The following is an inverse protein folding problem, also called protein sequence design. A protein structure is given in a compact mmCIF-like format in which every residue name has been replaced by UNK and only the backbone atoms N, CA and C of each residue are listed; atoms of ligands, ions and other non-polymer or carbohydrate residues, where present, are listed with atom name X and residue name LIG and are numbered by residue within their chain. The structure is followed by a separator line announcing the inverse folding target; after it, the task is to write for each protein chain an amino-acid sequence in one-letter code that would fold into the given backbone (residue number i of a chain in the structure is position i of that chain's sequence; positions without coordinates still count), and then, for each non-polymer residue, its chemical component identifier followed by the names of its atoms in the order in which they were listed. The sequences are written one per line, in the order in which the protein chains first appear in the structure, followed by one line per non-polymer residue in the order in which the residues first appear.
data_IF_177017498574
#
_entry.id   IF_177017498574
#
_cell.length_a   1.000
_cell.length_b   1.000
_cell.length_c   1.000
_cell.angle_alpha   90.00
_cell.angle_beta   90.00
_cell.angle_gamma   90.00
#
_symmetry.space_group_name_H-M   'P 1'
#
loop_
_entity.id
_entity.type
_entity.pdbx_description
1 polymer ?
#
# COMPACT_ATOMS: atom_id res chain seq x y z
N UNK A 1 25.55 -2.63 -11.84
CA UNK A 1 24.97 -2.93 -10.38
C UNK A 1 23.84 -3.18 -10.76
N UNK A 2 22.51 -3.99 -10.56
CA UNK A 2 20.93 -3.90 -10.08
C UNK A 2 20.74 -4.30 -9.02
N UNK A 3 19.49 -2.89 -8.64
CA UNK A 3 19.00 -4.14 -7.30
C UNK A 3 17.78 -5.40 -7.97
N UNK A 4 17.16 -5.65 -6.81
CA UNK A 4 16.03 -6.90 -6.88
C UNK A 4 14.87 -6.19 -6.31
N UNK A 5 14.57 -5.25 -6.70
CA UNK A 5 13.47 -4.06 -6.21
C UNK A 5 13.58 -3.83 -4.86
N UNK A 6 12.79 -3.86 -3.97
CA UNK A 6 12.26 -3.00 -2.25
C UNK A 6 12.17 -4.08 -1.81
N UNK A 7 13.21 -4.19 -0.67
CA UNK A 7 12.88 -5.31 0.58
C UNK A 7 11.55 -4.78 1.33
N UNK A 8 11.43 -3.98 2.07
CA UNK A 8 10.92 -3.27 2.64
C UNK A 8 10.14 -1.68 3.00
N UNK A 9 8.86 -1.62 3.24
CA UNK A 9 8.53 -0.17 3.78
C UNK A 9 8.23 -0.24 5.03
N UNK A 10 8.58 0.87 5.65
CA UNK A 10 8.14 0.97 6.93
C UNK A 10 7.52 2.59 7.01
N UNK A 11 6.28 2.33 7.73
CA UNK A 11 5.08 3.35 8.00
C UNK A 11 5.18 3.99 9.05
N UNK A 12 5.37 4.97 9.92
CA UNK A 12 5.26 5.43 11.37
C UNK A 12 3.47 5.98 10.90
N UNK A 13 2.48 5.29 12.42
CA UNK A 13 1.37 5.80 12.62
C UNK A 13 0.83 6.63 13.47
N UNK A 14 0.46 7.25 13.71
CA UNK A 14 -0.09 8.14 14.92
C UNK A 14 -0.72 7.21 15.46
N UNK A 15 -1.97 7.02 15.15
CA UNK A 15 -3.01 5.92 15.68
C UNK A 15 -2.85 4.89 15.47
N UNK A 16 -1.35 4.13 16.37
CA UNK A 16 -1.32 2.80 15.81
C UNK A 16 -2.37 1.65 16.32
N UNK A 17 -3.44 2.28 17.61
CA UNK A 17 -4.55 1.31 18.12
C UNK A 17 -5.32 1.09 16.67
N UNK A 18 -5.63 2.25 16.30
CA UNK A 18 -6.40 1.85 14.43
C UNK A 18 -6.28 1.14 13.39
N UNK A 19 -4.75 1.35 13.66
CA UNK A 19 -3.48 0.89 12.33
C UNK A 19 -3.12 0.03 12.47
N UNK A 20 -3.20 -0.68 13.42
CA UNK A 20 -2.82 -2.48 13.59
C UNK A 20 -3.52 -3.17 13.00
N UNK A 21 -5.09 -3.26 13.29
CA UNK A 21 -5.99 -4.34 12.96
C UNK A 21 -6.08 -4.05 11.42
N UNK A 22 -6.12 -2.65 10.95
CA UNK A 22 -5.95 -2.16 9.84
C UNK A 22 -5.14 -2.94 8.65
N UNK A 23 -4.22 -2.57 9.15
CA UNK A 23 -2.43 -3.36 8.31
C UNK A 23 -2.57 -4.76 8.48
N UNK A 24 -3.32 -5.66 9.39
CA UNK A 24 -2.86 -6.90 9.77
C UNK A 24 -3.93 -6.99 8.55
N UNK A 25 -5.33 -7.07 8.87
CA UNK A 25 -6.29 -7.16 7.86
C UNK A 25 -5.64 -7.57 6.19
N UNK A 26 -5.30 -6.16 6.19
CA UNK A 26 -5.16 -5.74 4.74
C UNK A 26 -4.06 -6.53 4.22
N UNK A 27 -3.00 -6.61 4.59
CA UNK A 27 -1.62 -6.93 4.43
C UNK A 27 -1.68 -8.65 4.24
N UNK A 28 -2.80 -9.13 5.54
CA UNK A 28 -2.77 -11.06 5.24
C UNK A 28 -3.38 -11.17 3.71
N UNK A 29 -4.45 -10.18 3.70
CA UNK A 29 -5.38 -10.41 2.70
C UNK A 29 -4.59 -9.91 1.47
N UNK A 30 -3.55 -9.12 1.20
CA UNK A 30 -2.20 -9.21 0.18
C UNK A 30 -1.57 -9.99 -0.28
N UNK A 31 -1.60 -11.24 0.84
CA UNK A 31 -0.82 -12.20 1.05
C UNK A 31 0.49 -12.43 1.84
N UNK A 32 0.79 -11.24 2.70
CA UNK A 32 1.94 -11.18 3.52
C UNK A 32 1.70 -11.71 4.87
N UNK A 33 2.41 -12.15 5.70
CA UNK A 33 2.47 -13.60 6.84
C UNK A 33 3.06 -12.23 8.16
N UNK A 34 1.94 -11.58 8.73
CA UNK A 34 2.49 -10.97 9.93
C UNK A 34 3.81 -11.81 10.58
N UNK A 35 5.40 -11.31 10.95
CA UNK A 35 6.47 -11.82 11.46
C UNK A 35 6.96 -11.43 12.72
N UNK A 36 5.94 -10.01 13.15
CA UNK A 36 6.41 -9.34 14.33
C UNK A 36 5.45 -9.01 14.48
N UNK A 37 4.53 -8.46 15.87
CA UNK A 37 3.45 -8.42 15.81
C UNK A 37 3.17 -7.86 17.63
N UNK A 38 4.03 -6.37 17.90
CA UNK A 38 4.41 -5.73 19.38
C UNK A 38 3.55 -5.01 19.61
N UNK A 39 3.86 -4.37 20.44
CA UNK A 39 3.08 -2.89 21.26
C UNK A 39 3.11 -1.67 20.06
N UNK A 40 4.15 -1.52 19.70
CA UNK A 40 4.70 -0.70 19.11
C UNK A 40 4.74 -0.79 17.70
N UNK A 41 5.09 -2.40 17.20
CA UNK A 41 4.96 -2.78 15.75
C UNK A 41 4.38 -3.96 15.02
N UNK A 42 4.11 -3.77 14.04
CA UNK A 42 3.52 -4.78 13.03
C UNK A 42 4.78 -5.03 11.91
N UNK A 43 4.82 -5.90 11.62
CA UNK A 43 5.88 -6.46 10.32
C UNK A 43 5.75 -7.57 9.36
N UNK A 44 5.41 -7.60 8.32
CA UNK A 44 4.54 -8.42 7.33
C UNK A 44 5.45 -8.41 6.16
N UNK A 45 5.71 -10.21 5.73
CA UNK A 45 6.81 -10.62 4.95
C UNK A 45 5.63 -11.56 4.10
N UNK A 46 5.91 -10.92 2.62
CA UNK A 46 5.94 -11.53 1.91
C UNK A 46 6.57 -12.24 0.70
N UNK A 47 6.55 -12.48 -0.26
CA UNK A 47 7.58 -13.37 -1.21
C UNK A 47 8.43 -12.88 -1.77
N UNK A 48 8.40 -11.01 -1.52
CA UNK A 48 9.38 -10.21 -2.29
C UNK A 48 9.49 -8.89 -1.63
N UNK A 49 8.73 -9.01 -0.87
CA UNK A 49 8.36 -7.25 0.15
C UNK A 49 8.55 -7.26 1.59
N UNK A 50 8.49 -6.65 1.95
CA UNK A 50 7.41 -6.45 3.77
C UNK A 50 6.88 -5.00 3.61
N UNK A 51 6.18 -4.82 4.94
CA UNK A 51 5.86 -4.05 4.96
C UNK A 51 5.36 -3.97 6.21
N UNK A 52 6.24 -3.20 7.33
CA UNK A 52 5.21 -2.68 8.36
C UNK A 52 5.19 -1.12 8.94
N UNK A 53 4.46 -1.38 10.36
CA UNK A 53 4.05 0.05 10.85
C UNK A 53 4.87 -0.40 12.13
N UNK A 54 4.65 1.25 12.36
CA UNK A 54 5.29 2.10 14.05
C UNK A 54 4.91 2.50 14.74
N UNK A 55 4.51 2.50 15.91
CA UNK A 55 3.89 3.77 16.31
C UNK A 55 4.90 5.31 16.47
N UNK A 56 3.97 6.12 15.86
CA UNK A 56 4.62 7.32 16.20
C UNK A 56 5.31 7.97 17.59
N UNK A 57 6.23 8.32 17.89
CA UNK A 57 6.78 8.72 19.02
C UNK A 57 5.47 9.79 19.63
N UNK A 58 5.37 9.99 21.13
CA UNK A 58 4.36 10.92 21.82
C UNK A 58 4.03 12.65 20.93
N UNK A 59 5.56 12.84 21.10
CA UNK A 59 5.44 13.79 20.19
C UNK A 59 4.78 14.23 19.20
N UNK A 60 4.99 12.96 18.14
CA UNK A 60 3.89 13.46 16.80
C UNK A 60 2.94 12.58 16.52
N UNK A 61 2.60 11.97 17.46
CA UNK A 61 0.96 11.65 17.77
C UNK A 61 -0.55 12.23 17.23
N UNK A 62 -0.40 13.66 17.24
CA UNK A 62 -1.46 14.38 16.72
C UNK A 62 -1.02 15.03 15.39
N UNK A 63 0.14 14.46 15.06
CA UNK A 63 0.57 14.77 13.64
C UNK A 63 -0.81 14.17 12.45
N UNK A 64 -0.84 14.82 11.25
CA UNK A 64 -1.67 13.71 10.30
C UNK A 64 -0.73 14.14 9.17
N UNK A 65 -1.25 12.51 7.94
CA UNK A 65 -0.27 12.66 7.38
C UNK A 65 -0.83 13.73 5.79
N UNK A 66 0.03 13.75 4.93
CA UNK A 66 -0.14 14.88 4.23
C UNK A 66 0.97 14.84 2.99
N UNK A 67 -0.17 14.13 1.81
CA UNK A 67 0.64 13.43 0.54
C UNK A 67 1.45 14.64 -0.34
N UNK A 68 1.74 16.01 0.27
CA UNK A 68 2.07 16.74 -0.83
C UNK A 68 3.25 17.57 0.30
N UNK A 69 3.35 16.83 1.24
CA UNK A 69 4.35 17.28 2.52
C UNK A 69 6.19 16.82 2.22
N UNK A 70 7.02 17.12 2.14
CA UNK A 70 8.20 16.63 1.33
C UNK A 70 8.34 14.62 2.36
N UNK A 71 8.65 14.14 1.57
CA UNK A 71 8.20 12.09 2.32
C UNK A 71 7.50 11.92 1.41
N UNK A 72 6.85 10.89 2.01
CA UNK A 72 5.93 9.83 1.16
C UNK A 72 4.60 10.56 0.45
N UNK A 73 4.90 10.35 -0.65
CA UNK A 73 3.40 10.78 -1.27
C UNK A 73 2.45 9.86 -1.48
N UNK A 74 2.58 8.24 -1.88
CA UNK A 74 1.83 7.10 -1.20
C UNK A 74 2.57 5.66 -1.17
N UNK A 75 2.03 4.50 -1.10
CA UNK A 75 2.58 3.19 -1.16
C UNK A 75 1.35 2.39 -2.32
N UNK A 76 1.74 2.36 -3.35
CA UNK A 76 1.46 1.51 -4.47
C UNK A 76 1.48 -0.12 -4.39
N UNK A 77 0.83 -0.95 -4.38
CA UNK A 77 1.14 -2.38 -4.33
C UNK A 77 0.84 -3.06 -5.86
N UNK A 78 1.61 -3.92 -6.59
CA UNK A 78 1.11 -4.45 -7.57
C UNK A 78 0.45 -5.38 -7.44
N UNK A 79 -0.70 -5.52 -7.78
CA UNK A 79 -1.55 -7.08 -8.02
C UNK A 79 -1.28 -7.83 -9.53
N UNK A 80 -1.38 -9.40 -9.37
CA UNK A 80 -0.99 -9.70 -10.57
C UNK A 80 -2.09 -9.89 -11.53
N UNK A 81 -3.31 -9.38 -11.23
CA UNK A 81 -4.23 -9.40 -12.20
C UNK A 81 -5.32 -8.44 -12.41
N UNK A 82 -6.09 -8.06 -13.01
CA UNK A 82 -6.78 -6.88 -13.32
C UNK A 82 -7.92 -7.18 -12.15
N UNK A 83 -8.60 -8.26 -12.03
CA UNK A 83 -9.66 -8.87 -11.11
C UNK A 83 -9.06 -8.75 -9.62
N UNK A 84 -7.69 -8.84 -9.28
CA UNK A 84 -7.03 -8.51 -7.84
C UNK A 84 -7.39 -7.38 -7.28
N UNK A 85 -7.42 -6.25 -8.61
CA UNK A 85 -7.52 -5.18 -7.48
C UNK A 85 -9.01 -4.46 -6.97
N UNK A 86 -10.24 -5.31 -8.17
CA UNK A 86 -11.71 -5.53 -7.99
C UNK A 86 -11.69 -6.07 -6.50
N UNK A 87 -10.63 -7.43 -6.36
CA UNK A 87 -11.00 -7.91 -5.12
C UNK A 87 -10.68 -7.28 -3.92
N UNK A 88 -9.59 -6.43 -3.84
CA UNK A 88 -8.70 -5.72 -3.04
C UNK A 88 -10.22 -4.14 -2.52
N UNK A 89 -10.73 -3.88 -3.60
CA UNK A 89 -12.01 -2.94 -3.34
C UNK A 89 -13.25 -3.62 -2.90
N UNK A 90 -13.57 -4.62 -3.26
CA UNK A 90 -14.88 -5.21 -2.06
C UNK A 90 -14.05 -5.24 -0.70
N UNK A 91 -12.83 -6.19 -0.60
CA UNK A 91 -12.24 -6.24 0.69
C UNK A 91 -12.40 -4.62 2.11
N UNK A 92 -11.86 -3.89 0.99
CA UNK A 92 -11.84 -2.30 1.23
C UNK A 92 -13.47 -2.23 1.93
N UNK A 93 -14.14 -2.62 0.91
CA UNK A 93 -15.30 -1.75 1.47
C UNK A 93 -16.06 -2.60 2.72
N UNK A 94 -15.49 -3.61 3.00
CA UNK A 94 -16.69 -4.75 3.90
C UNK A 94 -15.65 -4.24 5.09
N UNK A 95 -14.30 -3.36 5.02
CA UNK A 95 -13.21 -3.74 5.96
C UNK A 95 -13.74 -1.67 6.75
N UNK A 96 -14.49 -1.22 5.64
CA UNK A 96 -15.12 0.25 6.10
C UNK A 96 -13.73 1.28 5.73
N UNK A 97 -12.79 0.72 5.12
CA UNK A 97 -11.82 1.70 4.65
C UNK A 97 -11.92 2.64 4.12
N UNK A 98 -11.63 3.95 4.03
CA UNK A 98 -11.70 5.05 3.15
C UNK A 98 -11.47 4.86 1.60
N UNK A 99 -12.09 5.56 0.90
CA UNK A 99 -12.01 4.96 -0.74
C UNK A 99 -11.94 6.30 -1.29
N UNK A 100 -10.72 6.55 -1.78
CA UNK A 100 -10.35 7.86 -2.19
C UNK A 100 -11.13 7.67 -3.88
N UNK A 101 -10.79 6.77 -4.50
CA UNK A 101 -11.33 6.68 -5.66
C UNK A 101 -11.72 4.78 -5.95
N UNK A 102 -12.79 4.81 -6.64
CA UNK A 102 -12.78 3.13 -6.54
C UNK A 102 -12.29 2.49 -7.77
N UNK A 103 -12.52 1.25 -8.43
CA UNK A 103 -11.38 0.99 -9.40
C UNK A 103 -11.49 1.97 -10.69
N UNK A 104 -10.67 2.23 -11.37
CA UNK A 104 -10.89 2.93 -12.27
C UNK A 104 -9.37 2.82 -13.60
N UNK A 105 -9.75 3.10 -14.67
CA UNK A 105 -8.44 3.08 -15.58
C UNK A 105 -8.10 4.26 -15.48
N UNK A 106 -6.45 4.49 -15.75
CA UNK A 106 -5.65 5.55 -15.51
C UNK A 106 -4.45 5.82 -16.97
N UNK A 107 -3.93 6.91 -16.72
CA UNK A 107 -3.15 7.18 -18.08
C UNK A 107 -1.87 7.36 -17.71
N UNK A 108 -1.78 6.09 -16.46
CA UNK A 108 0.07 6.29 -16.47
C UNK A 108 0.78 5.24 -17.25
N UNK A 109 0.42 4.56 -17.48
CA UNK A 109 0.49 3.23 -18.80
C UNK A 109 -0.49 2.66 -19.26
N UNK A 110 -0.08 1.87 -20.34
CA UNK A 110 -1.15 1.05 -21.29
C UNK A 110 -1.98 -0.38 -20.46
N UNK A 111 -3.21 0.38 -20.58
CA UNK A 111 -4.07 -0.95 -19.40
C UNK A 111 -4.05 -0.58 -17.92
N UNK A 112 -3.22 0.57 -17.57
CA UNK A 112 -3.07 0.72 -16.12
C UNK A 112 -4.47 1.37 -14.86
N UNK A 113 -4.68 0.23 -13.99
CA UNK A 113 -5.68 -0.20 -13.29
C UNK A 113 -5.60 0.24 -12.01
N UNK A 114 -6.63 0.93 -11.15
CA UNK A 114 -6.02 0.59 -9.36
C UNK A 114 -7.31 1.22 -8.85
N UNK A 115 -7.16 0.99 -7.59
CA UNK A 115 -8.17 1.41 -6.21
C UNK A 115 -6.91 2.14 -5.56
N UNK A 116 -7.67 3.47 -5.33
CA UNK A 116 -6.52 4.64 -4.23
C UNK A 116 -7.35 4.80 -2.61
N UNK A 117 -7.19 4.37 -1.61
CA UNK A 117 -7.59 4.49 -0.41
C UNK A 117 -7.04 4.90 0.59
N UNK A 118 -6.92 5.16 1.77
CA UNK A 118 -6.92 5.52 3.04
C UNK A 118 -6.54 4.43 3.72
N UNK A 119 -5.37 4.48 5.21
CA UNK A 119 -5.13 3.95 6.04
C UNK A 119 -5.91 5.29 7.09
N UNK A 120 -6.34 4.52 8.18
CA UNK A 120 -6.46 5.11 9.29
C UNK A 120 -6.16 6.31 9.73
N UNK A 121 -5.09 6.69 9.61
CA UNK A 121 -4.14 7.92 9.95
C UNK A 121 -4.46 9.34 8.13
N UNK A 122 -4.72 8.11 7.18
CA UNK A 122 -4.96 9.37 6.02
C UNK A 122 -3.70 9.30 4.82
N UNK A 123 -3.10 7.88 5.65
CA UNK A 123 -1.66 8.30 4.46
C UNK A 123 -2.61 7.23 3.58
N UNK A 124 -1.65 7.65 2.04
CA UNK A 124 -2.62 7.41 0.86
C UNK A 124 -1.99 5.94 0.08
N UNK A 125 -2.81 4.79 -0.16
CA UNK A 125 -2.20 3.52 -0.17
C UNK A 125 -3.03 3.15 -1.68
N UNK A 126 -2.72 2.76 -2.72
CA UNK A 126 -2.69 2.15 -4.14
C UNK A 126 -2.49 0.81 -4.35
N UNK A 127 -3.64 -0.26 -4.62
CA UNK A 127 -3.19 -1.48 -5.40
C UNK A 127 -3.52 -1.21 -6.95
N UNK A 128 -2.59 -1.45 -8.11
CA UNK A 128 -2.72 -1.44 -9.23
C UNK A 128 -2.54 -2.61 -9.95
N UNK A 129 -3.09 -2.91 -11.45
CA UNK A 129 -2.44 -3.53 -12.08
C UNK A 129 -1.99 -3.09 -13.60
N UNK A 130 -0.38 -3.59 -13.75
CA UNK A 130 -0.36 -3.09 -15.35
C UNK A 130 0.21 -4.02 -16.20
N UNK A 131 -0.95 -4.59 -17.74
CA UNK A 131 -0.49 -5.69 -18.11
C UNK A 131 1.13 -5.74 -18.64
N UNK A 132 1.47 -6.61 -18.92
CA UNK A 132 2.91 -6.96 -19.70
C UNK A 132 3.94 -6.31 -18.71
N UNK A 133 4.82 -5.50 -19.94
CA UNK A 133 6.33 -4.62 -19.32
C UNK A 133 5.80 -3.45 -18.49
N UNK A 134 4.35 -3.26 -18.88
CA UNK A 134 3.99 -1.55 -18.53
C UNK A 134 4.83 -0.62 -19.68
N UNK A 135 5.48 0.66 -18.47
CA UNK A 135 6.36 1.64 -19.41
C UNK A 135 7.53 1.14 -20.04
N UNK A 136 8.25 0.18 -19.49
CA UNK A 136 9.15 -0.86 -20.06
C UNK A 136 9.10 -1.65 -21.56
N UNK A 137 8.27 -1.59 -21.81
CA UNK A 137 7.84 -2.27 -22.95
C UNK A 137 8.11 -1.31 -24.35
N UNK A 138 8.15 0.46 -23.80
CA UNK A 138 8.62 1.11 -25.29
C UNK A 138 10.08 1.53 -24.66
N UNK A 139 10.00 1.35 -23.23
CA UNK A 139 11.97 1.77 -23.52
C UNK A 139 12.78 0.28 -24.30
N UNK A 140 12.03 -0.29 -24.02
CA UNK A 140 12.79 -1.61 -24.63
C UNK A 140 12.81 -1.32 -26.27
N UNK A 141 12.11 -0.87 -26.94
CA UNK A 141 12.05 -0.07 -28.31
C UNK A 141 12.94 0.92 -28.97
N UNK A 142 13.82 1.84 -27.96
CA UNK A 142 14.62 3.03 -28.57
C UNK A 142 15.86 2.48 -28.10
#
# INVERSE_FOLDING_TARGET
MEINGIAHVMLTVSNFDACLPFYEQLLTFLGLTPVIKADEMLYCVGGRTAVGIVKAEEKHRHERFAQFRVGLHHVCFRARERADVDAVYDFLLAAGAKIVHAPEEGAWAPGYYSVLFEDPDGIRLEVNHVPGKGLLADAAKG
#
